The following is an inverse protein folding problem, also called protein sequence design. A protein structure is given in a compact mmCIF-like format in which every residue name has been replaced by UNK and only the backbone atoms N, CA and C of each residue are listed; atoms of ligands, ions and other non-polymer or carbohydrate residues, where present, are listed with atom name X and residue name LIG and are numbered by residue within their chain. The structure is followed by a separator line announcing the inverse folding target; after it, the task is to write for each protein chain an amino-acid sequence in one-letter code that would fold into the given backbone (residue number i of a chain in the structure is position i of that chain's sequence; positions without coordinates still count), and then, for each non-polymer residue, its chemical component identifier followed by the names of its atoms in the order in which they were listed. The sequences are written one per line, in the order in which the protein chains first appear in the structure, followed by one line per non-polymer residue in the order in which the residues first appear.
data_IF_034624467308
#
_entry.id   IF_034624467308
#
_cell.length_a   1.000
_cell.length_b   1.000
_cell.length_c   1.000
_cell.angle_alpha   90.00
_cell.angle_beta   90.00
_cell.angle_gamma   90.00
#
_symmetry.space_group_name_H-M   'P 1'
#
loop_
_entity.id
_entity.type
_entity.pdbx_description
1 polymer ?
#
# COMPACT_ATOMS: atom_id res chain seq x y z
N UNK A 1 51.76 14.27 -31.38
CA UNK A 1 52.30 13.83 -29.50
C UNK A 1 51.12 15.34 -29.15
N UNK A 2 50.03 14.58 -28.66
CA UNK A 2 49.07 15.61 -27.41
C UNK A 2 47.75 14.98 -27.48
N UNK A 3 46.88 14.69 -28.16
CA UNK A 3 45.79 14.87 -27.88
C UNK A 3 44.86 13.25 -27.41
N UNK A 4 45.54 12.69 -26.93
CA UNK A 4 44.97 11.19 -26.51
C UNK A 4 44.83 11.12 -25.36
N UNK A 5 45.56 11.80 -24.27
CA UNK A 5 45.10 11.38 -22.96
C UNK A 5 43.81 12.79 -22.61
N UNK A 6 43.52 13.88 -23.62
CA UNK A 6 42.57 14.96 -23.26
C UNK A 6 41.21 13.87 -23.29
N UNK A 7 41.16 13.39 -25.00
CA UNK A 7 39.96 12.42 -25.07
C UNK A 7 39.73 11.46 -23.93
N UNK A 8 41.08 10.76 -22.98
CA UNK A 8 40.50 9.71 -22.68
C UNK A 8 40.08 10.69 -21.06
N UNK A 9 40.41 11.32 -20.44
CA UNK A 9 40.04 12.80 -19.33
C UNK A 9 38.52 12.51 -19.74
N UNK A 10 38.41 13.32 -20.77
CA UNK A 10 36.83 14.01 -20.88
C UNK A 10 36.07 12.56 -20.97
N UNK A 11 36.10 11.29 -21.37
CA UNK A 11 35.47 10.19 -21.25
C UNK A 11 35.12 10.19 -19.95
N UNK A 12 36.32 9.71 -19.22
CA UNK A 12 36.27 9.83 -17.50
C UNK A 12 35.46 10.42 -16.90
N UNK A 13 35.06 11.97 -17.27
CA UNK A 13 34.89 13.43 -16.91
C UNK A 13 33.29 12.53 -17.33
N UNK A 14 32.99 12.54 -18.31
CA UNK A 14 31.24 12.14 -19.20
C UNK A 14 30.76 10.87 -17.96
N UNK A 15 31.67 9.68 -17.89
CA UNK A 15 31.30 8.49 -16.96
C UNK A 15 30.94 9.10 -15.47
N UNK A 16 31.80 9.97 -15.15
CA UNK A 16 31.21 10.14 -13.36
C UNK A 16 30.74 11.45 -13.42
N UNK A 17 29.81 12.08 -14.76
CA UNK A 17 28.54 12.84 -14.66
C UNK A 17 27.58 12.26 -14.96
N UNK A 18 27.51 10.83 -15.51
CA UNK A 18 26.16 9.94 -15.08
C UNK A 18 26.03 9.41 -13.73
N UNK A 19 26.61 9.29 -12.71
CA UNK A 19 25.86 9.10 -11.58
C UNK A 19 25.02 10.29 -11.01
N UNK A 20 23.97 9.69 -11.85
CA UNK A 20 22.66 10.07 -10.55
C UNK A 20 22.70 9.88 -9.26
N UNK A 21 22.71 10.78 -8.50
CA UNK A 21 22.75 10.82 -7.02
C UNK A 21 21.25 10.09 -7.20
N UNK A 22 21.03 8.47 -7.07
CA UNK A 22 19.53 7.97 -7.05
C UNK A 22 20.23 8.10 -5.29
N UNK A 23 19.21 8.66 -4.87
CA UNK A 23 18.75 9.24 -3.43
C UNK A 23 19.20 7.67 -2.51
N UNK A 24 19.44 6.85 -2.02
CA UNK A 24 19.72 5.72 -1.41
C UNK A 24 18.92 5.52 -0.03
N UNK A 25 17.79 6.26 0.05
CA UNK A 25 17.39 6.81 0.97
C UNK A 25 15.61 6.47 0.46
N UNK A 26 15.14 5.33 1.64
CA UNK A 26 13.59 5.46 1.62
C UNK A 26 12.44 6.69 1.10
N UNK A 27 11.53 7.24 0.91
CA UNK A 27 10.64 8.13 1.08
C UNK A 27 10.14 7.82 1.68
N UNK A 28 9.21 8.46 2.77
CA UNK A 28 7.96 7.72 3.86
C UNK A 28 7.30 8.53 3.80
N UNK A 29 6.04 8.17 3.70
CA UNK A 29 4.68 8.75 3.44
C UNK A 29 3.80 8.06 5.06
N UNK A 30 3.92 8.93 6.20
CA UNK A 30 3.42 8.81 7.50
C UNK A 30 1.99 8.96 6.90
N UNK A 31 0.66 7.89 7.23
CA UNK A 31 -0.71 8.06 7.14
C UNK A 31 -0.84 9.49 7.98
N UNK A 32 -0.32 9.19 9.50
CA UNK A 32 -1.08 10.47 10.50
C UNK A 32 -0.26 12.05 10.46
N UNK A 33 0.43 12.23 8.84
CA UNK A 33 1.02 13.49 8.76
C UNK A 33 -0.28 13.90 7.70
N UNK A 34 -0.95 12.61 6.95
CA UNK A 34 -2.27 13.17 5.95
C UNK A 34 -3.49 13.03 7.08
N UNK A 35 -3.35 13.26 8.77
CA UNK A 35 -4.52 13.37 8.82
C UNK A 35 -5.54 11.43 9.47
N UNK A 36 -4.62 10.56 9.03
CA UNK A 36 -5.03 9.23 9.71
C UNK A 36 -5.11 9.41 11.86
N UNK A 37 -6.30 9.08 11.99
CA UNK A 37 -6.89 8.83 13.38
C UNK A 37 -6.93 7.58 14.08
N UNK A 38 -5.97 7.25 15.24
CA UNK A 38 -6.14 6.14 15.65
C UNK A 38 -6.38 5.56 16.63
N UNK A 39 -7.62 6.02 16.86
CA UNK A 39 -9.10 5.57 17.91
C UNK A 39 -10.17 4.26 17.09
N UNK A 40 -9.52 3.43 16.37
CA UNK A 40 -10.26 2.38 16.12
C UNK A 40 -12.02 2.75 15.47
N UNK A 41 -12.27 4.09 15.08
CA UNK A 41 -13.71 4.61 15.05
C UNK A 41 -13.63 5.30 13.66
N UNK A 42 -12.75 6.52 13.85
CA UNK A 42 -12.26 7.17 12.78
C UNK A 42 -12.50 6.14 11.16
N UNK A 43 -13.30 7.22 10.65
CA UNK A 43 -13.03 6.18 8.43
C UNK A 43 -11.71 6.71 8.53
N UNK A 44 -10.36 5.84 8.15
CA UNK A 44 -9.11 6.56 7.74
C UNK A 44 -9.29 6.50 6.22
N UNK A 45 -10.16 5.61 5.79
CA UNK A 45 -9.87 4.87 4.26
C UNK A 45 -9.70 6.14 3.33
N UNK A 46 -9.78 7.06 3.29
CA UNK A 46 -9.62 7.76 2.08
C UNK A 46 -8.04 8.45 2.52
N UNK A 47 -7.79 9.07 4.00
CA UNK A 47 -6.23 9.52 4.57
C UNK A 47 -5.36 7.79 3.53
N UNK A 48 -5.37 7.35 3.96
CA UNK A 48 -4.63 5.70 3.24
C UNK A 48 -4.55 5.71 1.81
N UNK A 49 -6.16 5.77 1.57
CA UNK A 49 -5.24 5.68 -0.24
C UNK A 49 -4.96 6.81 -0.89
N UNK A 50 -4.94 8.22 -0.34
CA UNK A 50 -4.64 9.32 -0.44
C UNK A 50 -2.86 9.46 0.06
N UNK A 51 -2.12 9.07 0.62
CA UNK A 51 -0.81 8.55 1.23
C UNK A 51 -0.34 7.31 0.37
N UNK A 52 -1.33 6.54 0.29
CA UNK A 52 -0.60 5.51 -0.75
C UNK A 52 -0.41 5.91 -2.70
N UNK A 53 -1.13 6.82 -2.61
CA UNK A 53 -1.35 7.41 -3.99
C UNK A 53 -0.05 8.51 -4.08
N UNK A 54 0.39 9.24 -2.93
CA UNK A 54 1.50 9.96 -3.16
C UNK A 54 2.88 9.32 -3.10
N UNK A 55 3.00 7.81 -2.43
CA UNK A 55 3.84 6.98 -2.71
C UNK A 55 3.88 6.21 -3.80
N UNK A 56 2.86 5.69 -4.58
CA UNK A 56 3.08 5.08 -5.71
C UNK A 56 3.03 6.07 -6.94
N UNK A 57 2.70 7.97 -6.92
CA UNK A 57 3.47 8.64 -7.38
C UNK A 57 4.59 9.25 -7.35
N UNK A 58 5.43 8.77 -6.52
CA UNK A 58 6.64 8.95 -6.47
C UNK A 58 7.73 7.86 -6.83
N UNK A 59 8.78 8.59 -6.92
CA UNK A 59 10.37 7.46 -8.27
C UNK A 59 11.07 7.16 -6.66
N UNK A 60 11.86 5.91 -7.10
CA UNK A 60 12.96 5.43 -6.20
C UNK A 60 11.56 4.15 -4.91
N UNK A 61 12.49 4.05 -4.11
CA UNK A 61 11.70 3.19 -2.77
C UNK A 61 11.18 4.27 -1.88
N UNK A 62 9.42 3.44 -1.84
CA UNK A 62 8.69 4.61 -0.69
C UNK A 62 7.80 3.55 0.12
N UNK A 63 8.06 4.52 1.17
CA UNK A 63 7.26 3.49 2.35
C UNK A 63 6.05 3.81 3.07
N UNK A 64 4.88 3.95 2.45
CA UNK A 64 3.36 4.20 3.36
C UNK A 64 3.77 3.83 4.46
N UNK A 65 4.22 4.19 5.74
CA UNK A 65 4.27 3.72 7.31
C UNK A 65 2.46 3.84 8.14
N UNK A 66 2.12 2.54 8.35
CA UNK A 66 1.22 3.19 9.38
C UNK A 66 1.35 2.61 10.99
N UNK A 67 1.83 4.20 11.82
CA UNK A 67 2.52 3.72 12.94
C UNK A 67 1.53 2.94 13.96
N UNK A 68 2.13 2.64 15.44
CA UNK A 68 1.19 2.06 16.57
C UNK A 68 0.27 2.85 16.68
N UNK A 69 -1.12 2.39 16.89
CA UNK A 69 -2.50 2.34 16.77
C UNK A 69 -3.34 1.61 16.14
N UNK A 70 -4.83 1.60 15.99
CA UNK A 70 -5.90 1.22 15.69
C UNK A 70 -6.69 2.19 14.84
N UNK A 71 -6.44 1.72 12.98
CA UNK A 71 -6.83 2.62 12.36
C UNK A 71 -8.45 1.80 11.94
N UNK A 72 -9.25 1.98 11.90
CA UNK A 72 -10.28 1.52 11.04
C UNK A 72 -10.29 2.46 9.82
N UNK A 73 -10.29 0.95 8.81
CA UNK A 73 -11.00 1.09 7.36
C UNK A 73 -11.67 0.60 6.62
N UNK A 74 -12.97 1.14 6.24
CA UNK A 74 -13.89 0.44 4.92
C UNK A 74 -13.04 0.17 3.76
N UNK A 75 -13.58 -0.73 2.52
CA UNK A 75 -12.88 -0.94 1.87
C UNK A 75 -12.34 -0.38 0.91
N UNK A 76 -11.07 -0.17 0.52
CA UNK A 76 -10.32 0.40 -0.10
C UNK A 76 -9.66 -0.25 -1.13
N UNK A 77 -9.16 0.42 -2.63
CA UNK A 77 -8.47 0.02 -3.58
C UNK A 77 -7.13 0.61 -3.67
N UNK A 78 -6.25 0.13 -3.34
CA UNK A 78 -5.10 0.75 -3.52
C UNK A 78 -3.98 0.00 -4.83
N UNK A 79 -4.12 1.62 -5.97
CA UNK A 79 -4.56 1.19 -7.64
C UNK A 79 -3.51 1.55 -7.87
N UNK A 80 -1.74 1.22 -8.87
CA UNK A 80 -1.28 1.57 -9.50
C UNK A 80 -1.78 1.75 -11.32
N UNK A 81 -0.71 2.01 -12.11
CA UNK A 81 0.56 1.53 -11.67
C UNK A 81 1.59 2.84 -11.02
N UNK A 82 2.59 2.33 -10.28
CA UNK A 82 3.57 3.01 -9.58
C UNK A 82 4.83 3.64 -10.36
N UNK A 83 5.26 4.40 -10.48
CA UNK A 83 6.69 5.12 -10.30
C UNK A 83 7.65 4.70 -9.83
N UNK A 84 7.50 3.65 -8.59
CA UNK A 84 8.81 3.25 -8.13
C UNK A 84 8.02 1.70 -7.33
N UNK A 85 8.91 1.80 -6.53
CA UNK A 85 8.78 0.87 -5.44
C UNK A 85 7.60 0.90 -3.85
N UNK A 86 6.75 0.40 -3.76
CA UNK A 86 6.02 1.12 -2.70
C UNK A 86 6.05 -0.08 -1.27
N UNK A 87 6.49 -0.22 -0.62
CA UNK A 87 6.43 -0.99 0.84
C UNK A 87 5.19 -0.11 1.64
N UNK A 88 4.14 -1.02 1.88
CA UNK A 88 3.18 -0.82 2.80
C UNK A 88 3.08 -1.22 3.90
N UNK A 89 3.69 -0.32 5.02
CA UNK A 89 4.52 -1.25 6.29
C UNK A 89 3.71 -1.15 7.41
N UNK A 90 3.06 -2.09 8.16
CA UNK A 90 2.14 -2.25 9.09
C UNK A 90 2.84 -2.32 10.24
N UNK A 91 2.78 -1.15 10.97
CA UNK A 91 3.17 -1.23 12.45
C UNK A 91 1.83 -0.90 13.39
N UNK A 92 0.79 -0.85 13.04
CA UNK A 92 -0.32 -0.75 13.63
C UNK A 92 -1.47 -1.67 13.62
N UNK A 93 -2.93 -1.57 13.91
CA UNK A 93 -3.83 -2.18 13.94
C UNK A 93 -4.63 -1.75 12.45
N UNK A 94 -4.96 -2.64 11.62
CA UNK A 94 -6.15 -2.02 10.77
C UNK A 94 -7.13 -2.59 11.10
N UNK A 95 -8.26 -2.07 11.09
CA UNK A 95 -9.78 -2.93 11.38
C UNK A 95 -10.43 -2.62 10.58
N UNK A 96 -11.33 -3.48 10.57
CA UNK A 96 -12.40 -3.47 9.10
C UNK A 96 -13.40 -3.32 10.37
N UNK A 97 -14.64 -2.54 9.72
CA UNK A 97 -15.78 -1.80 10.11
C UNK A 97 -16.73 -3.09 10.45
N UNK A 98 -17.71 -2.89 11.98
CA UNK A 98 -18.56 -3.83 12.32
C UNK A 98 -20.04 -3.70 11.64
N UNK A 99 -19.94 -2.61 10.49
CA UNK A 99 -20.98 -2.03 10.35
C UNK A 99 -21.40 -2.92 9.10
N UNK A 100 -22.53 -3.99 8.60
CA UNK A 100 -22.63 -4.73 7.65
C UNK A 100 -23.02 -3.51 6.14
N UNK A 101 -23.43 -2.19 6.50
CA UNK A 101 -24.68 -1.40 5.74
C UNK A 101 -22.88 -1.42 4.57
N UNK A 102 -21.73 -0.93 4.76
CA UNK A 102 -20.18 -1.03 4.41
C UNK A 102 -19.84 -1.99 3.78
N UNK A 103 -19.84 -2.95 3.67
CA UNK A 103 -19.54 -4.44 3.49
C UNK A 103 -20.56 -5.27 2.47
N UNK A 104 -21.50 -4.96 2.06
CA UNK A 104 -22.58 -5.52 1.22
C UNK A 104 -21.81 -5.47 -0.18
N UNK A 105 -22.12 -6.83 -0.71
CA UNK A 105 -21.68 -6.71 -2.28
C UNK A 105 -20.14 -6.41 -2.45
N UNK A 106 -19.55 -5.99 -1.14
CA UNK A 106 -17.70 -6.31 -1.37
C UNK A 106 -17.11 -7.41 -0.90
N UNK A 107 -16.24 -7.52 -2.00
CA UNK A 107 -15.79 -9.18 -2.06
C UNK A 107 -14.09 -8.86 -1.03
N UNK A 108 -13.96 -7.63 -1.03
CA UNK A 108 -12.57 -7.55 -0.97
C UNK A 108 -12.12 -5.98 0.15
N UNK A 109 -11.64 -6.61 1.61
CA UNK A 109 -11.30 -5.09 2.15
C UNK A 109 -10.17 -4.73 1.96
N UNK A 110 -8.84 -4.85 1.73
CA UNK A 110 -7.78 -4.10 1.29
C UNK A 110 -7.72 -4.96 0.08
N UNK A 111 -7.68 -4.15 -0.90
CA UNK A 111 -7.05 -4.62 -2.51
C UNK A 111 -6.19 -3.83 -3.15
N UNK A 112 -5.01 -4.42 -3.56
CA UNK A 112 -3.63 -3.98 -3.73
C UNK A 112 -3.66 -3.99 -5.97
N UNK A 113 -4.21 -3.24 -6.94
CA UNK A 113 -3.85 -3.59 -8.01
C UNK A 113 -3.12 -3.35 -8.96
N UNK A 114 -2.53 -3.84 -9.62
CA UNK A 114 -1.17 -3.35 -11.13
C UNK A 114 -0.40 -2.32 -10.49
N UNK A 115 0.33 -3.01 -9.39
CA UNK A 115 1.43 -2.79 -8.53
C UNK A 115 2.73 -4.17 -8.92
N UNK A 116 3.66 -3.35 -9.67
CA UNK A 116 5.09 -4.24 -10.12
C UNK A 116 5.89 -4.64 -8.66
N UNK A 117 6.09 -3.79 -8.16
CA UNK A 117 6.90 -3.88 -6.63
C UNK A 117 6.39 -3.41 -5.49
N UNK A 118 5.17 -4.11 -5.08
CA UNK A 118 4.34 -4.17 -4.07
C UNK A 118 5.44 -5.44 -2.96
N UNK A 119 5.97 -4.24 -1.54
CA UNK A 119 6.13 -4.68 -0.10
C UNK A 119 5.42 -4.49 0.62
N UNK A 120 4.49 -5.61 1.21
CA UNK A 120 3.69 -5.85 2.47
C UNK A 120 4.90 -5.85 3.83
N UNK A 121 5.20 -4.69 4.31
CA UNK A 121 5.86 -4.57 5.24
C UNK A 121 5.01 -4.68 6.71
N UNK A 122 6.15 -4.77 8.02
CA UNK A 122 5.64 -4.56 9.14
C UNK A 122 5.50 -6.14 9.87
N UNK A 123 4.84 -6.43 10.71
CA UNK A 123 4.63 -7.79 11.66
C UNK A 123 3.44 -7.59 12.64
N UNK A 124 2.23 -7.14 11.82
CA UNK A 124 1.00 -6.49 13.10
C UNK A 124 -0.21 -6.93 12.43
N UNK A 125 -0.96 -6.70 12.90
CA UNK A 125 -2.43 -7.04 12.81
C UNK A 125 -3.78 -6.47 11.65
N UNK A 126 -4.13 -6.80 10.86
CA UNK A 126 -5.01 -7.00 9.61
C UNK A 126 -6.32 -7.81 10.29
N UNK A 127 -7.15 -6.70 11.69
CA UNK A 127 -8.32 -7.32 12.16
C UNK A 127 -9.71 -7.37 11.23
N UNK A 128 -10.06 -8.08 10.46
CA UNK A 128 -11.31 -8.65 9.65
C UNK A 128 -12.41 -8.26 10.37
N UNK A 129 -12.69 -7.97 11.55
CA UNK A 129 -13.96 -8.64 12.56
C UNK A 129 -14.53 -9.14 12.24
N UNK A 130 -14.44 -10.13 11.18
CA UNK A 130 -15.28 -11.84 10.71
C UNK A 130 -16.44 -11.84 11.52
N UNK A 131 -16.53 -11.99 13.07
CA UNK A 131 -17.79 -12.81 13.80
C UNK A 131 -18.42 -11.88 13.65
N UNK A 132 -18.45 -10.46 13.23
CA UNK A 132 -20.20 -9.14 13.21
C UNK A 132 -20.45 -9.83 11.78
N UNK A 133 -20.48 -10.42 10.60
CA UNK A 133 -20.44 -10.99 9.56
C UNK A 133 -21.18 -12.60 9.04
N UNK A 134 -20.71 -13.15 10.20
CA UNK A 134 -20.83 -14.71 10.06
C UNK A 134 -22.56 -15.45 9.95
N UNK A 135 -22.89 -14.50 10.82
CA UNK A 135 -24.44 -14.66 10.50
C UNK A 135 -25.40 -14.48 9.07
N UNK A 136 -24.26 -13.52 8.56
CA UNK A 136 -24.90 -13.32 6.93
C UNK A 136 -24.73 -14.00 5.87
N UNK A 137 -23.91 -15.26 6.48
CA UNK A 137 -23.47 -16.06 5.29
C UNK A 137 -24.18 -17.09 5.16
N UNK A 138 -25.69 -16.50 4.15
CA UNK A 138 -26.59 -17.36 3.82
C UNK A 138 -26.25 -18.68 2.61
N UNK A 139 -25.11 -18.56 1.96
CA UNK A 139 -24.39 -19.09 0.88
C UNK A 139 -24.55 -21.05 0.96
N UNK A 140 -25.08 -21.37 2.29
CA UNK A 140 -24.90 -22.78 2.07
C UNK A 140 -26.89 -23.17 2.00
N UNK A 141 -27.92 -22.23 1.97
CA UNK A 141 -29.27 -21.94 1.54
C UNK A 141 -30.19 -21.04 0.67
N UNK A 142 -29.12 -20.39 0.32
CA UNK A 142 -29.92 -19.44 -1.02
C UNK A 142 -28.53 -19.48 -1.87
N UNK A 143 -28.87 -20.04 -3.20
CA UNK A 143 -28.00 -19.51 -4.61
C UNK A 143 -27.42 -18.61 -5.24
N UNK A 144 -28.22 -17.59 -4.13
CA UNK A 144 -28.11 -16.06 -4.55
C UNK A 144 -27.69 -15.17 -3.61
N UNK A 145 -26.81 -16.42 -2.61
CA UNK A 145 -26.37 -15.48 -1.27
C UNK A 145 -25.20 -13.85 -2.01
N UNK A 146 -24.91 -13.31 -1.16
CA UNK A 146 -24.03 -12.38 -1.34
C UNK A 146 -22.69 -12.85 -0.36
N UNK A 147 -21.56 -12.59 -1.30
CA UNK A 147 -20.12 -13.04 -0.52
C UNK A 147 -19.90 -11.92 0.40
N UNK A 148 -19.92 -12.54 1.66
CA UNK A 148 -18.77 -11.65 2.53
C UNK A 148 -17.29 -11.23 1.67
N UNK A 149 -16.81 -10.15 3.04
CA UNK A 149 -15.34 -10.02 2.28
C UNK A 149 -14.70 -10.80 2.75
N UNK A 150 -13.42 -11.50 1.66
CA UNK A 150 -12.46 -12.88 1.82
C UNK A 150 -11.41 -11.70 2.21
N UNK A 151 -10.59 -12.12 3.53
CA UNK A 151 -9.04 -11.93 3.04
C UNK A 151 -8.12 -12.97 2.20
N UNK A 152 -8.41 -12.41 0.69
CA UNK A 152 -7.66 -13.24 -0.53
C UNK A 152 -6.63 -12.60 -1.01
N UNK A 153 -5.37 -12.53 -0.08
CA UNK A 153 -3.72 -12.51 -0.99
C UNK A 153 -3.29 -13.25 -2.34
N UNK A 154 -4.02 -12.06 -3.42
CA UNK A 154 -3.73 -12.58 -4.79
C UNK A 154 -2.44 -12.15 -5.35
N UNK A 155 -1.12 -12.71 -4.74
CA UNK A 155 -0.27 -12.29 -5.50
C UNK A 155 0.25 -13.03 -6.83
N UNK A 156 0.15 -11.85 -7.93
CA UNK A 156 0.43 -12.82 -9.64
C UNK A 156 1.95 -13.06 -8.91
N UNK A 157 2.73 -14.12 -8.48
CA UNK A 157 3.96 -13.79 -9.16
C UNK A 157 4.32 -14.23 -10.20
N UNK A 158 5.22 -13.23 -10.63
CA UNK A 158 5.63 -13.30 -12.17
C UNK A 158 7.17 -13.75 -12.01
#
# INVERSE_FOLDING_TARGET
MGSIPVIRCVYLMFLLACISEVGLGNTVFNVMEDGAIADGKSDNSKVFENAFNKACQSEGQNIVLIPQGTYMLRPIVLKGPCKGQVEFQVIGTLQAPMDKASTINVHHWITFQYIDELILGGGRKLDGQGPSAWDDNTCSKDPNCKSLPIVSSCFNSH
#
